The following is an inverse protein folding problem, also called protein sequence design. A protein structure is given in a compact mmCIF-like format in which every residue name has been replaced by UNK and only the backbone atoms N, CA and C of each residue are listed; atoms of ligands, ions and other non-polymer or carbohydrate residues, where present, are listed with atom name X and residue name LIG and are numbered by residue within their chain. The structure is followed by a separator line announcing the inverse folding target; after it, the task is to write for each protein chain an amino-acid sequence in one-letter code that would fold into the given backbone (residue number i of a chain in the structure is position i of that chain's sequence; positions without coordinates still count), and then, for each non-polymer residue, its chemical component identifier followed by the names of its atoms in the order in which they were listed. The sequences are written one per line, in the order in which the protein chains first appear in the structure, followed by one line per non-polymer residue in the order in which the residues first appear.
data_IF_706821164416
#
_entry.id   IF_706821164416
#
_cell.length_a   1.000
_cell.length_b   1.000
_cell.length_c   1.000
_cell.angle_alpha   90.00
_cell.angle_beta   90.00
_cell.angle_gamma   90.00
#
_symmetry.space_group_name_H-M   'P 1'
#
loop_
_entity.id
_entity.type
_entity.pdbx_description
1 polymer ?
#
# COMPACT_ATOMS: atom_id res chain seq x y z
N UNK A 1 22.17 50.83 -0.21
CA UNK A 1 21.53 49.80 -0.04
C UNK A 1 21.57 48.31 0.81
N UNK A 2 21.21 48.12 1.50
CA UNK A 2 21.56 46.82 2.43
C UNK A 2 21.16 45.65 1.30
N UNK A 3 21.64 44.50 0.46
CA UNK A 3 21.19 43.70 -0.20
C UNK A 3 21.40 42.49 1.09
N UNK A 4 20.12 42.72 1.28
CA UNK A 4 19.55 41.42 2.60
C UNK A 4 19.93 40.12 1.92
N UNK A 5 20.71 39.68 1.81
CA UNK A 5 21.02 37.91 1.11
C UNK A 5 20.32 37.05 2.17
N UNK A 6 19.30 36.42 1.51
CA UNK A 6 18.53 35.45 2.03
C UNK A 6 19.57 33.84 2.65
N UNK A 7 19.68 34.18 3.80
CA UNK A 7 20.97 33.48 4.49
C UNK A 7 19.45 32.04 4.46
N UNK A 8 20.31 31.04 3.64
CA UNK A 8 19.31 29.83 3.57
C UNK A 8 19.58 29.05 5.10
N UNK A 9 18.08 28.78 5.81
CA UNK A 9 18.15 28.83 6.92
C UNK A 9 18.34 27.36 7.39
N UNK A 10 19.65 27.08 8.32
CA UNK A 10 19.84 25.49 7.84
C UNK A 10 19.37 24.53 8.45
N UNK A 11 18.42 24.77 9.77
CA UNK A 11 17.90 24.55 10.24
C UNK A 11 16.33 23.84 9.98
N UNK A 12 15.98 24.94 9.16
CA UNK A 12 14.56 23.99 7.82
C UNK A 12 15.08 23.33 7.40
N UNK A 13 16.47 23.49 6.07
CA UNK A 13 16.63 22.19 5.09
C UNK A 13 16.88 20.86 5.93
N UNK A 14 17.97 20.45 7.47
CA UNK A 14 17.74 19.79 7.75
C UNK A 14 16.69 18.70 8.43
N UNK A 15 15.68 19.58 8.84
CA UNK A 15 14.44 18.59 9.61
C UNK A 15 13.60 18.90 8.33
N UNK A 16 13.56 19.52 7.34
CA UNK A 16 12.82 18.88 5.99
C UNK A 16 13.01 17.75 5.65
N UNK A 17 14.32 17.20 5.50
CA UNK A 17 14.99 16.13 5.03
C UNK A 17 15.00 14.86 6.09
N UNK A 18 15.03 15.02 7.05
CA UNK A 18 14.62 14.13 8.38
C UNK A 18 13.16 13.92 8.55
N UNK A 19 12.50 14.68 8.33
CA UNK A 19 11.31 14.04 8.12
C UNK A 19 10.64 13.32 7.13
N UNK A 20 11.20 13.98 6.14
CA UNK A 20 11.19 12.93 4.50
C UNK A 20 11.72 11.49 4.17
N UNK A 21 13.28 11.61 5.13
CA UNK A 21 13.18 10.07 5.09
C UNK A 21 12.58 9.27 6.00
N UNK A 22 12.55 10.33 7.27
CA UNK A 22 11.11 9.50 8.11
C UNK A 22 10.10 8.67 7.91
N UNK A 23 9.62 10.07 6.50
CA UNK A 23 8.09 9.23 6.23
C UNK A 23 8.44 8.11 5.37
N UNK A 24 9.42 8.16 4.52
CA UNK A 24 9.66 7.29 3.08
C UNK A 24 9.77 6.18 4.09
N UNK A 25 10.81 5.90 5.24
CA UNK A 25 11.12 5.11 6.02
C UNK A 25 10.03 4.18 6.95
N UNK A 26 8.87 4.82 7.41
CA UNK A 26 7.53 4.68 7.59
C UNK A 26 6.62 3.79 6.45
N UNK A 27 6.41 4.54 5.56
CA UNK A 27 5.78 3.61 4.39
C UNK A 27 6.72 2.60 3.65
N UNK A 28 7.86 2.57 4.13
CA UNK A 28 8.74 0.99 3.38
C UNK A 28 8.80 0.30 4.61
N UNK A 29 8.63 0.04 5.76
CA UNK A 29 8.47 -0.80 6.32
C UNK A 29 6.74 -1.17 6.80
N UNK A 30 5.69 -0.55 6.07
CA UNK A 30 4.45 -0.48 6.53
C UNK A 30 3.83 -1.63 5.50
N UNK A 31 3.71 -2.71 6.32
CA UNK A 31 3.16 -3.76 5.86
C UNK A 31 1.83 -3.76 5.18
N UNK A 32 0.83 -2.77 5.86
CA UNK A 32 -0.38 -2.70 5.31
C UNK A 32 -0.54 -1.90 3.99
N UNK A 33 0.63 -1.01 3.93
CA UNK A 33 0.99 -0.15 2.77
C UNK A 33 1.42 -1.14 1.52
N UNK A 34 2.31 -1.76 1.68
CA UNK A 34 3.19 -3.00 0.79
C UNK A 34 1.70 -3.88 0.24
N UNK A 35 0.91 -4.40 1.19
CA UNK A 35 -0.53 -4.85 0.83
C UNK A 35 -1.55 -4.39 0.58
N UNK A 36 -1.76 -2.84 0.18
CA UNK A 36 -2.67 -2.05 -0.76
C UNK A 36 -2.11 -2.09 -1.85
N UNK A 37 -0.56 -1.88 -2.29
CA UNK A 37 0.31 -1.81 -3.36
C UNK A 37 -0.25 -3.05 -4.09
N UNK A 38 0.18 -4.23 -2.76
CA UNK A 38 -0.10 -5.30 -3.98
C UNK A 38 -1.82 -5.86 -4.45
N UNK A 39 -2.30 -5.22 -3.41
CA UNK A 39 -3.77 -5.30 -3.96
C UNK A 39 -4.21 -4.43 -5.37
N UNK A 40 -3.92 -3.65 -4.88
CA UNK A 40 -4.09 -2.70 -6.61
C UNK A 40 -3.41 -3.39 -7.90
N UNK A 41 -1.99 -3.65 -7.46
CA UNK A 41 -1.64 -4.10 -8.79
C UNK A 41 -2.62 -5.59 -9.36
N UNK A 42 -2.67 -6.24 -8.75
CA UNK A 42 -3.19 -7.38 -8.89
C UNK A 42 -5.09 -7.13 -9.31
N UNK A 43 -5.79 -5.82 -8.89
CA UNK A 43 -6.37 -5.71 -9.09
C UNK A 43 -7.14 -5.26 -10.69
N UNK A 44 -5.39 -4.07 -10.97
CA UNK A 44 -5.31 -3.96 -12.01
C UNK A 44 -5.48 -4.66 -13.52
N UNK A 45 -3.98 -5.65 -13.18
CA UNK A 45 -3.74 -6.95 -13.78
C UNK A 45 -5.04 -7.26 -14.39
N UNK A 46 -5.73 -7.94 -13.55
CA UNK A 46 -7.11 -8.64 -13.13
C UNK A 46 -8.08 -8.16 -14.42
N UNK A 47 -8.20 -6.22 -13.98
CA UNK A 47 -8.67 -5.39 -14.97
C UNK A 47 -8.28 -5.75 -16.57
N UNK A 48 -7.34 -5.65 -16.50
CA UNK A 48 -6.51 -5.19 -18.14
C UNK A 48 -6.16 -6.26 -18.73
N UNK A 49 -6.87 -7.62 -18.11
CA UNK A 49 -6.17 -8.75 -18.88
C UNK A 49 -6.70 -8.31 -20.49
N UNK A 50 -5.63 -9.17 -21.51
CA UNK A 50 -6.10 -8.93 -22.54
C UNK A 50 -5.77 -7.79 -23.65
N UNK A 51 -5.04 -7.09 -22.52
CA UNK A 51 -4.66 -5.74 -23.25
C UNK A 51 -3.24 -5.23 -22.97
N UNK A 52 -2.75 -4.03 -23.59
CA UNK A 52 -1.14 -4.04 -23.06
C UNK A 52 -0.71 -3.39 -22.18
N UNK A 53 -2.30 -3.29 -20.95
CA UNK A 53 -1.71 -2.58 -19.58
C UNK A 53 -2.09 -3.84 -18.86
N UNK A 54 -2.41 -4.98 -19.12
CA UNK A 54 -2.49 -6.34 -18.58
C UNK A 54 -0.89 -6.95 -17.95
N UNK A 55 -0.49 -7.48 -17.17
CA UNK A 55 0.59 -8.76 -16.71
C UNK A 55 1.56 -7.35 -16.53
N UNK A 56 1.22 -6.51 -15.92
CA UNK A 56 1.90 -5.26 -15.01
C UNK A 56 2.76 -5.76 -13.85
N UNK A 57 3.95 -4.82 -13.16
CA UNK A 57 4.71 -5.55 -12.42
C UNK A 57 4.95 -4.63 -11.71
N UNK A 58 4.58 -3.16 -12.23
CA UNK A 58 4.49 -1.99 -11.14
C UNK A 58 3.45 -0.97 -11.72
N UNK A 59 3.15 -0.61 -10.74
CA UNK A 59 2.08 1.46 -11.07
C UNK A 59 2.61 2.59 -10.48
N UNK A 60 2.46 3.89 -11.23
CA UNK A 60 2.42 4.64 -10.71
C UNK A 60 2.09 4.97 -9.58
N UNK A 61 2.47 5.57 -8.31
CA UNK A 61 1.94 5.79 -7.20
C UNK A 61 0.75 7.03 -6.98
N UNK A 62 0.54 8.17 -8.49
CA UNK A 62 -0.13 8.42 -8.62
C UNK A 62 -1.57 8.06 -9.18
N UNK A 63 -1.09 6.56 -9.68
CA UNK A 63 -2.73 5.69 -9.65
C UNK A 63 -3.83 5.52 -8.38
N UNK A 64 -3.16 5.88 -7.23
CA UNK A 64 -3.66 5.59 -6.03
C UNK A 64 -5.02 6.31 -5.77
N UNK A 65 -4.99 7.54 -6.31
CA UNK A 65 -5.20 9.03 -6.50
C UNK A 65 -6.77 8.79 -7.36
N UNK A 66 -6.62 8.34 -8.43
CA UNK A 66 -7.83 7.92 -9.12
C UNK A 66 -8.41 6.55 -9.08
N UNK A 67 -8.20 5.85 -7.82
CA UNK A 67 -8.96 4.83 -7.45
C UNK A 67 -10.59 5.07 -7.22
N UNK A 68 -10.60 6.46 -6.18
CA UNK A 68 -11.98 6.88 -5.72
C UNK A 68 -12.67 7.59 -7.41
N UNK A 69 -12.54 7.50 -8.20
CA UNK A 69 -13.01 7.99 -9.63
C UNK A 69 -13.30 6.83 -10.46
N UNK A 70 -12.64 5.45 -10.30
CA UNK A 70 -13.15 4.78 -11.15
C UNK A 70 -14.07 3.94 -10.01
N UNK A 71 -15.59 3.96 -11.02
CA UNK A 71 -17.13 3.37 -10.77
C UNK A 71 -17.61 2.49 -11.46
N UNK A 72 -18.00 1.60 -10.44
CA UNK A 72 -18.18 -0.24 -11.22
C UNK A 72 -19.40 0.08 -11.82
N UNK A 73 -20.29 -0.46 -12.44
CA UNK A 73 -21.72 -0.61 -13.12
C UNK A 73 -22.51 0.08 -11.89
N UNK A 74 -22.80 0.17 -10.84
CA UNK A 74 -24.12 0.74 -9.73
C UNK A 74 -23.27 2.36 -9.98
N UNK A 75 -22.27 2.76 -10.15
CA UNK A 75 -22.45 4.25 -10.27
C UNK A 75 -21.93 4.43 -8.61
N UNK A 76 -21.87 3.66 -7.49
CA UNK A 76 -22.13 3.78 -6.41
C UNK A 76 -20.80 3.05 -5.61
N UNK A 77 -20.16 1.53 -6.01
CA UNK A 77 -18.96 1.14 -5.40
C UNK A 77 -17.84 2.01 -6.65
N UNK A 78 -16.68 2.12 -5.35
CA UNK A 78 -15.66 2.63 -6.17
C UNK A 78 -14.41 1.73 -6.52
N UNK A 79 -13.52 1.66 -7.13
CA UNK A 79 -12.11 1.13 -6.98
C UNK A 79 -11.73 0.85 -5.33
N UNK A 80 -11.73 1.78 -5.19
CA UNK A 80 -11.19 1.66 -3.82
C UNK A 80 -11.74 1.35 -3.21
N UNK A 81 -12.90 1.10 -2.93
CA UNK A 81 -14.17 -0.06 -1.81
C UNK A 81 -13.71 -1.45 -1.91
N UNK A 82 -13.04 -1.79 -3.61
CA UNK A 82 -13.11 -3.10 -3.60
C UNK A 82 -11.74 -3.48 -2.98
N UNK A 83 -10.81 -2.84 -3.58
CA UNK A 83 -9.34 -2.63 -2.99
C UNK A 83 -9.09 -2.46 -1.54
N UNK A 84 -9.74 -2.36 -1.16
CA UNK A 84 -10.08 -2.24 0.93
C UNK A 84 -10.82 -3.54 1.10
N UNK A 85 -11.68 -3.97 0.92
CA UNK A 85 -12.32 -5.22 0.51
C UNK A 85 -11.17 -6.46 0.59
N UNK A 86 -10.09 -5.85 -0.68
CA UNK A 86 -9.53 -7.39 -1.07
C UNK A 86 -8.52 -7.75 -0.02
N UNK A 87 -7.49 -6.32 0.54
CA UNK A 87 -6.79 -6.15 1.49
C UNK A 87 -7.32 -7.15 2.95
N UNK A 88 -8.57 -6.89 3.25
CA UNK A 88 -8.95 -7.06 4.27
C UNK A 88 -9.39 -8.50 4.55
N UNK A 89 -10.14 -9.35 3.00
CA UNK A 89 -9.68 -10.40 3.31
C UNK A 89 -9.11 -11.28 3.51
N UNK A 90 -7.50 -10.74 2.71
CA UNK A 90 -6.57 -11.27 3.07
C UNK A 90 -5.49 -10.99 4.11
N UNK A 91 -5.54 -10.27 4.86
CA UNK A 91 -5.36 -10.20 6.59
C UNK A 91 -6.08 -11.31 6.76
N UNK A 92 -7.18 -10.98 6.94
CA UNK A 92 -8.39 -12.04 7.69
C UNK A 92 -8.34 -13.17 7.10
N UNK A 93 -7.72 -13.97 6.39
CA UNK A 93 -7.39 -15.30 5.42
C UNK A 93 -6.20 -16.18 6.85
N UNK A 94 -4.88 -14.73 7.09
CA UNK A 94 -4.10 -15.20 7.71
C UNK A 94 -4.13 -15.26 8.89
N UNK A 95 -5.12 -14.36 9.82
CA UNK A 95 -4.95 -14.55 11.06
C UNK A 95 -5.99 -15.83 11.46
N UNK A 96 -7.09 -16.26 10.70
CA UNK A 96 -7.51 -17.68 10.43
C UNK A 96 -6.42 -18.56 10.33
N UNK A 97 -5.12 -18.78 9.53
CA UNK A 97 -4.28 -19.51 9.65
C UNK A 97 -3.23 -19.53 10.54
N UNK A 98 -2.70 -18.49 11.62
CA UNK A 98 -2.11 -18.43 12.43
C UNK A 98 -2.93 -19.16 13.31
N UNK A 99 -4.18 -19.56 13.63
CA UNK A 99 -4.53 -19.73 14.81
C UNK A 99 -4.83 -21.28 14.35
N UNK A 100 -4.50 -22.15 13.58
CA UNK A 100 -4.30 -23.41 13.61
C UNK A 100 -2.82 -24.09 13.43
N UNK A 101 -2.14 -23.51 13.47
CA UNK A 101 -0.19 -23.72 14.03
C UNK A 101 0.02 -24.09 15.80
N UNK A 102 -0.89 -24.03 16.28
CA UNK A 102 -0.77 -24.33 17.96
C UNK A 102 -0.85 -25.47 18.69
N UNK A 103 -1.31 -26.52 17.76
CA UNK A 103 -1.85 -28.06 18.29
C UNK A 103 -1.18 -29.16 17.58
N UNK A 104 -0.16 -29.75 18.05
CA UNK A 104 0.46 -30.90 17.09
C UNK A 104 1.95 -30.91 18.08
N UNK A 105 1.46 -30.88 20.06
CA UNK A 105 2.42 -31.52 20.50
C UNK A 105 1.75 -32.69 20.86
N UNK A 106 2.31 -33.81 19.86
CA UNK A 106 2.14 -35.68 20.91
C UNK A 106 3.73 -35.75 21.09
N UNK A 107 4.46 -36.14 22.20
CA UNK A 107 4.79 -37.49 22.18
C UNK A 107 4.45 -38.51 23.41
N UNK A 108 3.57 -39.85 22.73
CA UNK A 108 4.20 -41.04 23.20
C UNK A 108 4.18 -41.55 24.90
N UNK A 109 2.59 -42.27 24.85
CA UNK A 109 2.66 -43.05 26.21
C UNK A 109 3.55 -44.41 25.53
N UNK A 110 4.18 -44.61 27.14
CA UNK A 110 4.40 -45.71 27.25
C UNK A 110 3.32 -47.21 28.02
#
# INVERSE_FOLDING_TARGET
MASRSFARIPWVTETLVRSTEAACEELRSSRLFLKLLEAVLKTGNRMNVGTNRGDAHAFKLDTLLKLVDVKGTDGKTTLLHFVVQEIIRSEGSRLASASSSTTKTQPNTL
#
